data_IF_708166908068
#
_entry.id   IF_708166908068
#
_cell.length_a   1.000
_cell.length_b   1.000
_cell.length_c   1.000
_cell.angle_alpha   90.00
_cell.angle_beta   90.00
_cell.angle_gamma   90.00
#
_symmetry.space_group_name_H-M   'P 1'
#
loop_
_entity.id
_entity.type
_entity.pdbx_description
1 polymer ?
#
# COMPACT_ATOMS: atom_id res chain seq x y z
N UNK A 1 -3.54 -20.84 -81.80
CA UNK A 1 -3.01 -19.80 -82.14
C UNK A 1 -3.95 -18.95 -82.07
N UNK A 2 -3.63 -17.11 -81.98
CA UNK A 2 -3.97 -16.34 -81.51
C UNK A 2 -4.75 -16.37 -79.89
N UNK A 3 -4.88 -15.32 -79.20
CA UNK A 3 -4.03 -13.64 -78.57
C UNK A 3 -4.72 -13.62 -77.43
N UNK A 4 -3.66 -13.09 -76.91
CA UNK A 4 -3.85 -12.16 -75.43
C UNK A 4 -3.45 -11.33 -75.03
N UNK A 5 -3.81 -9.98 -75.42
CA UNK A 5 -3.63 -8.67 -75.61
C UNK A 5 -3.88 -8.03 -74.19
N UNK A 6 -3.21 -7.84 -73.43
CA UNK A 6 -3.12 -7.31 -71.99
C UNK A 6 -3.62 -5.60 -71.59
N UNK A 7 -5.00 -5.29 -70.76
CA UNK A 7 -5.35 -4.11 -70.97
C UNK A 7 -5.35 -4.09 -69.62
N UNK A 8 -4.64 -2.44 -69.45
CA UNK A 8 -4.39 -2.13 -67.90
C UNK A 8 -5.83 -1.49 -67.54
N UNK A 9 -6.54 -1.73 -66.34
CA UNK A 9 -7.91 -0.63 -65.80
C UNK A 9 -7.32 -0.35 -64.39
N UNK A 10 -7.26 0.96 -64.39
CA UNK A 10 -7.36 1.59 -62.83
C UNK A 10 -8.44 2.10 -62.88
N UNK A 11 -8.64 1.44 -61.57
CA UNK A 11 -9.97 1.45 -61.39
C UNK A 11 -10.08 2.04 -59.37
N UNK A 12 -10.14 3.32 -59.01
CA UNK A 12 -10.21 4.24 -57.67
C UNK A 12 -11.61 3.72 -56.92
N UNK A 13 -11.04 4.06 -56.03
CA UNK A 13 -12.13 4.18 -54.59
C UNK A 13 -13.47 3.49 -54.49
N UNK A 14 -13.86 2.67 -53.17
CA UNK A 14 -14.07 3.37 -51.87
C UNK A 14 -13.70 2.32 -50.56
N UNK A 15 -13.04 2.25 -49.72
CA UNK A 15 -12.71 1.88 -49.29
C UNK A 15 -13.93 2.77 -47.81
N UNK A 16 -14.44 1.74 -47.52
CA UNK A 16 -15.44 2.54 -46.13
C UNK A 16 -14.86 2.47 -44.80
N UNK A 17 -14.32 3.20 -44.63
CA UNK A 17 -13.75 3.52 -43.18
C UNK A 17 -15.40 3.73 -41.97
N UNK A 18 -15.62 2.45 -41.08
CA UNK A 18 -15.94 2.68 -40.33
C UNK A 18 -15.62 3.30 -38.87
N UNK A 19 -15.55 4.71 -38.66
CA UNK A 19 -14.98 5.38 -37.51
C UNK A 19 -16.05 4.77 -36.27
N UNK A 20 -15.17 3.82 -35.72
CA UNK A 20 -15.08 3.08 -34.46
C UNK A 20 -14.59 4.05 -33.64
N UNK A 21 -15.82 5.37 -33.21
CA UNK A 21 -15.68 6.19 -32.28
C UNK A 21 -15.62 5.25 -30.77
N UNK A 22 -14.15 5.16 -30.44
CA UNK A 22 -13.90 4.36 -29.15
C UNK A 22 -14.26 5.88 -28.49
N UNK A 23 -15.22 5.43 -26.99
CA UNK A 23 -14.93 6.67 -26.05
C UNK A 23 -13.36 6.54 -25.83
N UNK A 24 -12.56 7.33 -25.67
CA UNK A 24 -11.56 7.83 -25.05
C UNK A 24 -11.86 8.42 -23.56
N UNK A 25 -12.08 7.44 -22.81
CA UNK A 25 -12.23 7.65 -21.13
C UNK A 25 -10.51 8.32 -20.93
N UNK A 26 -10.38 9.55 -21.30
CA UNK A 26 -9.85 10.49 -20.69
C UNK A 26 -9.61 10.85 -19.60
N UNK A 27 -8.86 10.60 -18.34
CA UNK A 27 -9.34 10.87 -16.85
C UNK A 27 -9.45 9.50 -16.00
N UNK A 28 -8.66 8.98 -16.35
CA UNK A 28 -8.48 7.95 -14.96
C UNK A 28 -6.93 7.82 -14.64
N UNK A 29 -6.63 8.01 -13.21
CA UNK A 29 -6.45 7.97 -12.31
C UNK A 29 -5.52 7.05 -12.59
N UNK A 30 -4.13 7.24 -12.55
CA UNK A 30 -2.86 6.09 -12.89
C UNK A 30 -3.14 5.15 -13.23
N UNK A 31 -3.69 4.17 -14.39
CA UNK A 31 -3.88 2.83 -14.34
C UNK A 31 -2.70 1.80 -14.10
N UNK A 32 -1.78 2.24 -13.29
CA UNK A 32 -0.43 1.52 -12.78
C UNK A 32 -0.65 0.18 -12.53
N UNK A 33 0.20 -0.51 -13.85
CA UNK A 33 0.34 -2.15 -13.48
C UNK A 33 1.60 -2.39 -11.93
N UNK A 34 2.20 -0.89 -11.60
CA UNK A 34 3.32 -1.31 -10.90
C UNK A 34 2.63 0.05 -9.63
N UNK A 35 2.57 -0.88 -8.29
CA UNK A 35 1.93 0.11 -7.35
C UNK A 35 3.04 -0.50 -5.73
N UNK A 36 3.80 0.01 -5.16
CA UNK A 36 4.80 -0.35 -4.13
C UNK A 36 5.94 -0.99 -4.43
N UNK A 37 6.00 -0.35 -5.85
CA UNK A 37 7.77 -1.80 -5.94
C UNK A 37 7.41 -2.77 -6.71
N UNK A 38 5.84 -3.18 -6.98
CA UNK A 38 5.66 -4.46 -7.37
C UNK A 38 4.88 -4.55 -9.11
N UNK A 39 5.21 -5.55 -9.41
CA UNK A 39 4.24 -5.83 -11.10
C UNK A 39 3.51 -7.16 -10.43
N UNK A 40 2.21 -6.79 -11.54
CA UNK A 40 1.18 -7.71 -11.21
C UNK A 40 0.99 -7.84 -12.72
N UNK A 41 0.71 -9.31 -13.03
CA UNK A 41 0.06 -9.85 -14.44
C UNK A 41 -1.41 -9.68 -14.34
N UNK A 42 -2.00 -10.14 -15.60
CA UNK A 42 -3.45 -10.20 -15.58
C UNK A 42 -3.77 -11.49 -15.18
N UNK A 43 -2.34 -12.84 -14.86
CA UNK A 43 -2.68 -13.56 -14.17
C UNK A 43 -2.52 -13.66 -12.54
N UNK A 44 -2.36 -12.73 -12.32
CA UNK A 44 -2.47 -12.05 -10.96
C UNK A 44 -1.30 -12.40 -10.34
N UNK A 45 0.22 -12.66 -11.04
CA UNK A 45 1.37 -13.33 -10.71
C UNK A 45 2.07 -11.52 -10.00
N UNK A 46 2.53 -11.96 -8.81
CA UNK A 46 3.44 -10.83 -8.44
C UNK A 46 4.58 -11.03 -8.84
N UNK A 47 5.43 -10.07 -8.94
CA UNK A 47 6.86 -10.06 -9.59
C UNK A 47 7.51 -8.37 -9.02
N UNK A 48 8.93 -8.61 -9.13
CA UNK A 48 8.89 -7.33 -9.46
C UNK A 48 9.01 -6.34 -10.45
N UNK A 49 9.09 -4.96 -10.67
CA UNK A 49 9.11 -4.48 -11.72
C UNK A 49 10.28 -4.55 -12.62
N UNK A 50 10.50 -4.91 -13.72
CA UNK A 50 11.65 -5.13 -14.73
C UNK A 50 12.01 -3.69 -14.58
N UNK A 51 13.12 -3.11 -14.08
CA UNK A 51 13.81 -2.41 -14.34
C UNK A 51 14.55 -1.81 -16.24
N UNK A 52 13.98 -1.28 -16.82
CA UNK A 52 13.88 -1.39 -18.28
C UNK A 52 13.08 -1.26 -19.46
N UNK A 53 12.09 -0.58 -18.72
CA UNK A 53 10.63 -0.20 -20.25
C UNK A 53 10.90 1.46 -19.61
N UNK A 54 12.33 2.08 -19.60
CA UNK A 54 12.15 3.54 -19.77
C UNK A 54 11.19 4.11 -20.85
N UNK A 55 10.28 3.52 -21.87
CA UNK A 55 9.63 3.47 -23.22
C UNK A 55 8.13 3.81 -22.51
N UNK A 56 7.63 2.44 -21.44
CA UNK A 56 6.61 2.86 -20.66
C UNK A 56 6.25 3.34 -19.48
N UNK A 57 7.90 3.80 -18.92
CA UNK A 57 8.02 4.90 -18.09
C UNK A 57 7.86 6.11 -18.47
N UNK A 58 8.78 6.86 -19.68
CA UNK A 58 8.17 7.56 -20.70
C UNK A 58 6.45 8.28 -20.80
N UNK A 59 5.73 6.82 -21.09
CA UNK A 59 4.53 6.81 -21.86
C UNK A 59 3.79 7.32 -20.27
N UNK A 60 4.24 6.25 -19.03
CA UNK A 60 3.51 6.87 -17.77
C UNK A 60 3.45 8.52 -17.58
N UNK A 61 4.87 8.76 -17.64
CA UNK A 61 5.27 10.53 -17.21
C UNK A 61 4.77 11.16 -18.46
N UNK A 62 4.57 10.98 -19.67
CA UNK A 62 3.63 11.59 -21.24
C UNK A 62 2.27 11.82 -20.93
N UNK A 63 1.97 10.60 -20.31
CA UNK A 63 0.45 10.39 -20.08
C UNK A 63 -0.34 10.81 -18.70
N UNK A 64 0.45 10.85 -17.63
CA UNK A 64 -0.58 10.24 -16.44
C UNK A 64 -0.99 11.14 -15.24
N UNK A 65 -0.88 12.59 -15.41
CA UNK A 65 -0.88 13.34 -14.20
C UNK A 65 -0.56 15.20 -14.66
N UNK A 66 -1.93 15.68 -14.52
CA UNK A 66 -1.70 17.16 -14.65
C UNK A 66 -0.64 17.55 -13.78
N UNK A 67 -0.28 19.24 -14.08
CA UNK A 67 0.60 19.44 -13.59
C UNK A 67 0.37 19.99 -12.25
N UNK A 68 1.23 19.91 -11.33
CA UNK A 68 1.15 19.98 -10.10
C UNK A 68 0.45 21.87 -9.75
N UNK A 69 -0.87 21.72 -9.48
CA UNK A 69 -1.33 23.50 -9.26
C UNK A 69 -0.53 24.04 -8.14
N UNK A 70 -0.25 25.38 -8.31
CA UNK A 70 0.90 26.07 -8.67
C UNK A 70 0.68 26.37 -6.65
N UNK A 71 -0.36 26.74 -5.80
CA UNK A 71 -0.57 27.13 -4.68
C UNK A 71 -0.85 25.39 -4.20
N UNK A 72 -0.83 24.13 -4.82
CA UNK A 72 -0.51 22.95 -3.84
C UNK A 72 0.57 22.28 -3.83
N UNK A 73 2.04 23.09 -4.81
CA UNK A 73 3.28 23.16 -5.17
C UNK A 73 3.98 22.65 -3.82
N UNK A 74 3.86 24.01 -2.50
CA UNK A 74 4.82 24.38 -1.68
C UNK A 74 3.84 23.31 -0.59
N UNK A 75 5.53 23.03 -0.09
CA UNK A 75 5.45 21.98 0.92
C UNK A 75 4.87 22.61 2.53
N UNK A 76 4.22 22.10 2.61
CA UNK A 76 3.22 22.73 4.29
C UNK A 76 3.24 21.56 5.43
N UNK A 77 3.73 21.63 6.76
CA UNK A 77 3.39 20.84 7.58
C UNK A 77 2.62 20.51 8.00
N UNK A 78 1.32 21.33 7.72
CA UNK A 78 0.16 20.89 7.78
C UNK A 78 -1.08 21.49 7.52
N UNK A 79 -1.33 20.60 6.38
CA UNK A 79 -2.28 21.05 5.56
C UNK A 79 -3.73 20.32 5.61
N UNK A 80 -4.74 21.22 5.60
CA UNK A 80 -6.11 20.61 5.90
C UNK A 80 -7.10 20.10 4.91
N UNK A 81 -7.34 19.36 4.73
CA UNK A 81 -8.59 18.88 3.57
C UNK A 81 -10.31 18.29 4.01
N UNK A 82 -11.01 19.42 3.51
CA UNK A 82 -12.41 19.57 3.52
C UNK A 82 -13.42 18.11 2.84
N UNK A 83 -13.55 17.10 3.64
CA UNK A 83 -14.17 15.97 2.96
C UNK A 83 -15.73 16.59 2.38
N UNK A 84 -16.66 16.99 2.93
CA UNK A 84 -17.58 17.79 2.36
C UNK A 84 -17.43 18.77 1.26
N UNK A 85 -16.28 19.54 1.11
CA UNK A 85 -15.92 20.00 -0.27
C UNK A 85 -15.40 18.91 -1.19
N UNK A 86 -14.47 18.47 -0.93
CA UNK A 86 -14.14 16.59 -1.85
C UNK A 86 -15.37 16.08 -2.42
N UNK A 87 -16.38 16.21 -1.50
CA UNK A 87 -17.08 15.13 -1.87
C UNK A 87 -18.50 16.26 -2.61
N UNK A 88 -18.63 17.56 -2.49
CA UNK A 88 -19.01 18.26 -3.94
C UNK A 88 -18.37 18.09 -4.87
N UNK A 89 -17.37 18.45 -4.43
CA UNK A 89 -16.57 18.71 -5.73
C UNK A 89 -16.54 17.13 -6.93
N UNK A 90 -16.48 15.61 -6.07
CA UNK A 90 -16.92 14.18 -7.03
C UNK A 90 -17.79 14.57 -7.01
N UNK A 91 -18.96 15.08 -6.87
CA UNK A 91 -20.69 14.84 -7.28
C UNK A 91 -20.49 15.84 -8.36
N UNK A 92 -20.33 17.20 -8.71
CA UNK A 92 -20.44 17.82 -9.60
C UNK A 92 -19.43 17.25 -10.79
N UNK A 93 -18.33 16.56 -10.50
CA UNK A 93 -17.95 16.13 -11.74
C UNK A 93 -18.50 15.13 -12.34
N UNK A 94 -18.80 14.15 -11.42
CA UNK A 94 -19.34 13.02 -11.92
C UNK A 94 -21.04 12.72 -12.65
N UNK A 95 -21.53 14.12 -12.00
CA UNK A 95 -22.43 14.25 -12.22
C UNK A 95 -22.63 15.04 -14.01
N UNK A 96 -21.64 15.70 -14.19
CA UNK A 96 -21.34 16.47 -15.33
C UNK A 96 -20.70 15.51 -16.42
N UNK A 97 -20.36 14.21 -15.49
CA UNK A 97 -19.66 12.99 -16.86
C UNK A 97 -17.87 13.34 -17.10
N UNK A 98 -17.45 14.16 -15.80
CA UNK A 98 -15.90 14.53 -16.39
C UNK A 98 -15.63 13.84 -15.05
N UNK A 99 -14.02 13.13 -15.36
CA UNK A 99 -13.35 13.15 -14.05
C UNK A 99 -12.85 14.09 -12.96
N UNK A 100 -12.91 13.40 -12.09
CA UNK A 100 -12.32 14.12 -10.87
C UNK A 100 -10.95 14.64 -10.84
N UNK A 101 -10.11 15.95 -10.74
CA UNK A 101 -9.30 16.07 -11.00
C UNK A 101 -8.23 15.70 -10.09
N UNK A 102 -6.70 15.56 -10.73
CA UNK A 102 -5.92 14.55 -9.53
C UNK A 102 -5.31 15.12 -8.49
N UNK A 103 -5.67 16.35 -8.23
CA UNK A 103 -5.45 17.09 -6.96
C UNK A 103 -5.95 16.80 -5.94
N UNK A 104 -7.29 16.68 -6.08
CA UNK A 104 -8.26 15.79 -5.16
C UNK A 104 -8.37 14.60 -5.18
N UNK A 105 -8.07 13.79 -6.28
CA UNK A 105 -7.52 12.48 -6.05
C UNK A 105 -6.17 11.75 -5.01
N UNK A 106 -5.52 12.74 -5.32
CA UNK A 106 -4.35 13.05 -4.46
C UNK A 106 -4.47 13.97 -3.27
N UNK A 107 -5.61 14.04 -2.93
CA UNK A 107 -6.22 14.68 -1.54
C UNK A 107 -5.10 15.83 -1.01
N UNK A 108 -4.99 16.95 -2.28
CA UNK A 108 -3.77 18.10 -2.16
C UNK A 108 -2.27 18.04 -1.80
N UNK A 109 -1.82 16.67 -2.04
CA UNK A 109 -0.65 16.17 -2.30
C UNK A 109 -0.54 16.06 -0.74
N UNK A 110 -1.48 15.56 0.50
CA UNK A 110 -1.26 14.81 2.15
C UNK A 110 0.07 13.46 1.75
N UNK A 111 0.77 13.58 2.06
CA UNK A 111 1.87 12.72 2.33
C UNK A 111 1.47 12.08 4.04
N UNK A 112 0.64 11.96 4.51
CA UNK A 112 0.09 11.49 5.63
C UNK A 112 -1.40 11.85 6.02
N UNK A 113 -2.30 11.62 6.84
CA UNK A 113 -3.26 11.86 7.71
C UNK A 113 -2.53 11.58 9.18
N UNK A 114 -3.06 12.72 10.04
CA UNK A 114 -2.30 12.63 11.07
C UNK A 114 -3.67 13.15 12.21
N UNK A 115 -4.42 14.16 11.69
CA UNK A 115 -5.14 14.86 12.61
C UNK A 115 -7.06 14.56 11.50
N UNK A 116 -7.70 14.32 12.50
CA UNK A 116 -9.29 14.29 12.50
C UNK A 116 -10.03 15.47 12.80
N UNK A 117 -10.31 16.24 12.47
CA UNK A 117 -11.22 17.48 12.85
C UNK A 117 -12.72 17.82 12.51
N UNK A 118 -13.64 18.06 13.43
CA UNK A 118 -14.96 17.95 13.35
C UNK A 118 -15.11 19.27 13.43
N UNK A 119 -16.09 20.03 12.78
CA UNK A 119 -16.25 21.43 12.17
C UNK A 119 -17.89 21.42 12.20
N UNK A 120 -18.69 21.60 13.49
CA UNK A 120 -19.99 21.48 13.43
C UNK A 120 -20.75 23.09 12.60
N UNK A 121 -19.99 23.99 12.71
CA UNK A 121 -20.16 24.87 12.49
C UNK A 121 -20.16 25.47 11.11
N UNK A 122 -19.00 24.61 10.48
CA UNK A 122 -18.86 24.75 8.81
C UNK A 122 -19.58 23.52 8.33
N UNK A 123 -20.00 22.20 9.19
CA UNK A 123 -20.64 20.96 9.22
C UNK A 123 -19.97 19.99 8.47
N UNK A 124 -18.69 20.12 8.76
CA UNK A 124 -17.20 19.22 8.08
C UNK A 124 -16.93 18.68 8.77
N UNK A 125 -16.00 17.55 8.48
CA UNK A 125 -15.11 16.80 9.08
C UNK A 125 -13.90 16.70 7.77
N UNK A 126 -12.63 17.01 8.95
CA UNK A 126 -11.40 17.47 7.74
C UNK A 126 -9.92 16.92 8.48
N UNK A 127 -9.41 16.56 7.21
CA UNK A 127 -8.17 15.72 6.91
C UNK A 127 -7.16 16.64 7.82
N UNK A 128 -6.27 16.38 8.47
CA UNK A 128 -5.17 17.19 8.06
C UNK A 128 -3.66 16.50 8.19
N UNK A 129 -2.56 16.94 8.06
CA UNK A 129 -1.18 16.72 8.09
C UNK A 129 -0.09 17.23 7.19
N UNK A 130 1.04 16.87 7.30
CA UNK A 130 2.04 17.41 6.48
C UNK A 130 1.81 17.20 4.64
N UNK A 131 1.83 17.88 3.96
CA UNK A 131 1.62 18.05 2.42
C UNK A 131 2.38 18.37 1.52
N UNK A 132 2.81 18.08 0.27
CA UNK A 132 3.28 19.00 -0.44
C UNK A 132 3.51 18.44 -2.33
N UNK A 133 3.75 19.09 -2.82
CA UNK A 133 3.65 18.83 -4.49
C UNK A 133 4.08 17.66 -4.87
N UNK A 134 3.76 16.86 -5.63
CA UNK A 134 3.67 15.35 -6.39
C UNK A 134 4.71 15.21 -7.52
N UNK A 135 5.65 14.08 -7.76
CA UNK A 135 6.39 13.67 -8.83
C UNK A 135 6.14 12.23 -9.39
N UNK A 136 6.28 11.96 -10.22
CA UNK A 136 6.25 10.35 -9.98
C UNK A 136 7.96 9.61 -10.08
N UNK A 137 7.78 8.44 -9.53
CA UNK A 137 9.27 7.99 -8.85
C UNK A 137 9.93 6.93 -9.74
N UNK A 138 10.80 6.44 -9.50
CA UNK A 138 11.53 5.57 -10.98
C UNK A 138 10.50 4.52 -11.23
N UNK A 139 9.98 3.94 -10.09
CA UNK A 139 8.64 2.79 -10.05
C UNK A 139 6.97 3.02 -10.65
N UNK A 140 7.39 4.29 -11.11
CA UNK A 140 5.57 4.77 -11.66
C UNK A 140 5.09 5.76 -10.37
N UNK A 141 5.53 5.21 -8.87
CA UNK A 141 4.91 5.89 -8.22
C UNK A 141 4.57 6.91 -8.18
N UNK A 142 2.94 7.81 -7.34
CA UNK A 142 3.30 9.34 -7.07
C UNK A 142 3.90 9.80 -5.81
N UNK A 143 4.99 10.14 -5.76
CA UNK A 143 5.10 10.33 -4.36
C UNK A 143 5.78 11.82 -4.10
N UNK A 144 6.06 12.45 -2.63
CA UNK A 144 6.31 13.94 -2.66
C UNK A 144 7.34 14.29 -3.16
N UNK A 145 7.56 15.70 -3.79
CA UNK A 145 8.81 16.14 -4.35
C UNK A 145 9.98 16.38 -3.86
N UNK A 146 9.72 16.70 -2.50
CA UNK A 146 11.22 16.71 -1.28
C UNK A 146 10.74 15.66 -0.46
N UNK A 147 9.67 14.85 -0.46
CA UNK A 147 10.61 13.72 0.65
C UNK A 147 10.83 12.72 -0.19
N UNK A 148 10.16 12.46 -0.74
CA UNK A 148 10.34 11.05 -1.91
C UNK A 148 9.04 10.18 -0.83
N UNK A 149 8.07 10.10 -0.04
CA UNK A 149 7.15 9.83 0.50
C UNK A 149 5.74 9.50 -0.36
N UNK A 150 5.14 8.46 -0.30
CA UNK A 150 3.96 7.87 -1.10
C UNK A 150 3.04 9.59 -1.16
N UNK A 151 2.04 9.90 -2.10
CA UNK A 151 1.00 10.77 -1.59
C UNK A 151 -0.38 10.19 -1.31
N UNK A 152 -0.89 11.02 -0.88
CA UNK A 152 -2.36 9.81 0.11
C UNK A 152 -3.53 9.93 -0.76
N UNK A 153 -4.14 8.73 -1.67
CA UNK A 153 -4.84 8.96 -2.53
C UNK A 153 -6.32 8.38 -2.00
N UNK A 154 -7.17 9.60 -2.43
CA UNK A 154 -8.56 9.13 -2.32
C UNK A 154 -9.12 7.72 -2.63
N UNK A 155 -9.08 7.32 -3.87
CA UNK A 155 -9.48 5.97 -3.34
C UNK A 155 -8.90 4.61 -2.29
N UNK A 156 -8.03 4.85 -1.58
CA UNK A 156 -7.84 3.90 -0.69
C UNK A 156 -8.33 4.66 0.28
N UNK A 157 -8.49 5.84 0.70
CA UNK A 157 -9.48 6.47 1.46
C UNK A 157 -11.00 5.91 1.72
N UNK A 158 -11.43 5.83 0.29
CA UNK A 158 -12.92 5.42 -0.20
C UNK A 158 -13.05 4.48 0.39
N UNK A 159 -12.08 3.37 -0.14
CA UNK A 159 -11.51 2.01 0.25
C UNK A 159 -11.60 1.55 1.68
N UNK A 160 -10.84 2.12 2.73
CA UNK A 160 -10.92 2.33 3.93
C UNK A 160 -12.35 2.64 4.61
N UNK A 161 -12.94 3.60 3.95
CA UNK A 161 -14.45 4.52 4.21
C UNK A 161 -15.16 3.08 4.14
N UNK A 162 -15.37 2.59 3.21
CA UNK A 162 -16.11 1.30 2.61
C UNK A 162 -15.97 -0.18 3.40
N UNK A 163 -14.91 -0.04 3.64
CA UNK A 163 -14.24 -1.57 4.64
C UNK A 163 -15.09 -1.05 6.04
N UNK A 164 -14.80 0.33 6.54
CA UNK A 164 -15.39 0.15 8.11
C UNK A 164 -16.61 0.60 8.21
N UNK A 165 -17.16 1.18 7.13
CA UNK A 165 -18.64 0.80 7.42
C UNK A 165 -19.42 -0.47 6.94
N UNK A 166 -18.85 -1.43 5.87
CA UNK A 166 -19.33 -3.14 5.77
C UNK A 166 -19.04 -3.73 6.28
N UNK A 167 -17.91 -3.76 7.40
CA UNK A 167 -17.26 -4.50 8.21
C UNK A 167 -16.92 -4.04 9.30
N UNK A 168 -18.03 -3.49 10.27
CA UNK A 168 -16.99 -2.47 11.56
C UNK A 168 -16.22 -3.64 12.57
N UNK A 169 -15.28 -3.22 13.00
CA UNK A 169 -14.25 -4.25 13.79
C UNK A 169 -13.57 -5.71 12.91
N UNK A 170 -13.99 -5.49 11.51
CA UNK A 170 -12.91 -6.43 11.00
C UNK A 170 -11.80 -6.11 10.53
N UNK A 171 -10.42 -6.69 10.47
CA UNK A 171 -9.40 -6.37 10.12
C UNK A 171 -8.83 -6.49 8.65
N UNK A 172 -8.22 -5.90 8.13
CA UNK A 172 -7.99 -5.95 6.56
C UNK A 172 -6.84 -6.73 6.42
N UNK A 173 -6.60 -7.37 5.67
CA UNK A 173 -5.11 -8.35 5.87
C UNK A 173 -4.65 -9.02 4.48
N UNK A 174 -3.57 -9.48 4.23
CA UNK A 174 -3.07 -10.04 3.34
C UNK A 174 -2.09 -11.26 3.94
N UNK A 175 -2.19 -12.64 3.16
CA UNK A 175 -1.00 -13.23 3.45
C UNK A 175 -0.29 -13.20 1.70
N UNK A 176 0.90 -14.05 2.03
CA UNK A 176 1.68 -14.81 0.90
C UNK A 176 2.00 -16.20 1.64
N UNK A 177 1.54 -17.34 1.35
CA UNK A 177 1.78 -18.41 2.21
C UNK A 177 1.77 -19.57 0.79
N UNK A 178 2.86 -20.67 1.72
CA UNK A 178 3.02 -21.85 0.64
C UNK A 178 1.81 -22.74 -0.04
N UNK A 179 1.56 -23.25 -1.03
CA UNK A 179 0.59 -24.46 -0.96
C UNK A 179 0.55 -25.52 -0.12
N UNK A 180 -0.47 -26.58 0.34
CA UNK A 180 0.03 -27.43 0.83
C UNK A 180 0.62 -28.80 0.15
N UNK A 181 0.29 -28.44 -1.12
CA UNK A 181 0.76 -30.01 -2.15
C UNK A 181 2.39 -28.86 -2.02
N UNK A 182 2.46 -27.99 -1.94
CA UNK A 182 3.98 -27.46 -1.92
C UNK A 182 5.07 -27.65 -0.94
N UNK A 183 4.25 -27.46 0.37
CA UNK A 183 4.88 -28.06 1.48
C UNK A 183 5.10 -29.30 1.23
N UNK A 184 4.16 -30.03 0.73
CA UNK A 184 4.21 -31.85 0.87
C UNK A 184 5.58 -32.28 -0.18
N UNK A 185 5.59 -31.69 -1.26
CA UNK A 185 6.58 -31.97 -2.50
C UNK A 185 7.80 -31.23 -1.72
N UNK A 186 7.89 -29.90 -1.14
CA UNK A 186 9.11 -29.96 -0.09
C UNK A 186 9.64 -30.75 1.02
N UNK A 187 8.78 -31.19 1.34
CA UNK A 187 9.12 -32.55 2.68
C UNK A 187 9.55 -33.88 2.00
N UNK A 188 9.17 -34.20 1.35
CA UNK A 188 9.30 -35.13 0.27
C UNK A 188 11.31 -35.12 0.30
N UNK A 189 11.21 -33.98 -0.55
CA UNK A 189 12.34 -33.56 -0.91
C UNK A 189 13.93 -33.15 -0.18
N UNK A 190 13.37 -32.98 0.88
CA UNK A 190 14.63 -32.64 1.96
C UNK A 190 15.00 -33.54 2.46
N UNK A 191 14.62 -34.45 2.52
CA UNK A 191 15.08 -35.45 2.85
C UNK A 191 16.38 -36.26 2.03
N UNK A 192 15.91 -36.33 0.67
CA UNK A 192 16.78 -36.71 -0.42
C UNK A 192 17.78 -35.70 -0.77
N UNK A 193 17.59 -34.81 -0.60
CA UNK A 193 19.05 -33.14 -1.05
C UNK A 193 20.08 -33.95 -0.87
N UNK A 194 20.70 -33.93 -1.30
CA UNK A 194 22.14 -34.39 -1.38
C UNK A 194 23.16 -32.98 -1.27
N UNK A 195 24.09 -33.14 -0.01
CA UNK A 195 24.85 -32.04 0.45
C UNK A 195 25.74 -31.55 -0.57
N UNK A 196 25.78 -32.67 -1.48
CA UNK A 196 27.28 -32.46 -2.54
C UNK A 196 26.70 -31.87 -3.87
N UNK A 197 25.21 -31.80 -3.83
CA UNK A 197 24.67 -30.61 -5.62
C UNK A 197 25.34 -29.68 -6.00
N UNK A 198 25.46 -29.20 -4.82
CA UNK A 198 26.14 -27.37 -4.80
C UNK A 198 24.96 -26.72 -4.33
N UNK A 199 24.86 -25.70 -2.93
CA UNK A 199 23.53 -24.59 -2.94
C UNK A 199 23.06 -24.11 -3.77
N UNK A 200 23.43 -23.85 -5.06
CA UNK A 200 22.40 -23.14 -5.97
C UNK A 200 21.31 -24.06 -6.18
N UNK A 201 22.10 -25.54 -6.89
CA UNK A 201 20.77 -26.44 -7.36
C UNK A 201 19.76 -27.03 -6.47
N UNK A 202 20.25 -26.90 -5.32
CA UNK A 202 19.62 -27.74 -4.23
C UNK A 202 18.70 -26.16 -3.81
N UNK A 203 19.03 -25.14 -3.47
CA UNK A 203 17.69 -23.89 -3.19
C UNK A 203 16.96 -23.96 -4.97
N UNK A 204 17.38 -24.04 -5.85
CA UNK A 204 16.25 -24.00 -7.39
C UNK A 204 15.54 -25.41 -7.29
N UNK A 205 15.88 -26.28 -6.74
CA UNK A 205 15.11 -27.90 -6.71
C UNK A 205 13.89 -27.74 -5.83
N UNK A 206 14.30 -27.01 -4.40
CA UNK A 206 13.65 -26.37 -3.10
C UNK A 206 12.29 -25.25 -3.90
N UNK A 207 13.20 -24.51 -4.54
CA UNK A 207 11.87 -23.47 -5.36
C UNK A 207 10.69 -24.08 -6.25
N UNK A 208 11.40 -25.26 -7.19
CA UNK A 208 10.49 -25.51 -8.13
C UNK A 208 9.97 -26.59 -7.35
N UNK A 209 10.06 -27.34 -6.70
CA UNK A 209 9.20 -28.13 -5.64
C UNK A 209 8.11 -27.28 -5.04
N UNK A 210 8.74 -26.41 -4.15
CA UNK A 210 7.42 -25.57 -3.93
C UNK A 210 6.49 -25.10 -5.10
N UNK A 211 7.09 -24.77 -5.44
CA UNK A 211 6.08 -23.91 -6.44
C UNK A 211 5.47 -22.42 -6.24
N UNK A 212 4.26 -22.21 -6.78
CA UNK A 212 3.96 -21.08 -6.32
C UNK A 212 3.05 -21.17 -5.00
N UNK A 213 3.28 -19.82 -4.49
CA UNK A 213 2.92 -19.05 -3.28
C UNK A 213 1.23 -18.71 -3.57
N UNK A 214 0.37 -18.77 -2.53
CA UNK A 214 -0.85 -18.20 -2.98
C UNK A 214 -1.07 -16.76 -1.59
N UNK A 215 -1.43 -16.49 -2.89
CA UNK A 215 -1.25 -14.75 -1.73
C UNK A 215 -3.06 -14.62 -1.68
N UNK A 216 -3.70 -14.50 -0.29
CA UNK A 216 -4.65 -14.42 -0.12
C UNK A 216 -5.09 -12.33 0.44
N UNK A 217 -5.84 -11.79 0.77
CA UNK A 217 -6.57 -10.58 0.57
C UNK A 217 -8.24 -10.56 1.74
N UNK A 218 -8.41 -10.21 2.95
CA UNK A 218 -9.17 -9.62 3.16
C UNK A 218 -9.53 -8.24 3.78
N UNK A 219 -11.16 -8.02 4.35
CA UNK A 219 -11.78 -6.69 4.72
C UNK A 219 -11.25 -5.54 3.51
N UNK A 220 -10.62 -5.69 2.06
CA UNK A 220 -10.92 -4.89 1.01
C UNK A 220 -11.02 -5.57 -0.28
N UNK A 221 -11.33 -5.08 -1.11
CA UNK A 221 -11.66 -5.26 -2.39
C UNK A 221 -10.50 -5.72 -3.09
N UNK A 222 -10.12 -7.18 -3.18
CA UNK A 222 -8.92 -7.53 -4.23
C UNK A 222 -8.32 -7.04 -5.64
N UNK A 223 -9.55 -6.29 -6.01
CA UNK A 223 -8.61 -5.59 -7.10
C UNK A 223 -7.93 -3.97 -6.76
N UNK A 224 -8.36 -3.72 -5.78
CA UNK A 224 -8.12 -2.22 -5.27
C UNK A 224 -6.61 -1.85 -5.26
N UNK A 225 -6.63 -0.86 -5.33
CA UNK A 225 -4.32 -0.29 -4.98
C UNK A 225 -4.91 -0.43 -3.59
N UNK A 226 -5.32 -0.30 -2.39
CA UNK A 226 -5.42 -0.58 -1.26
C UNK A 226 -4.94 -2.13 -0.85
N UNK A 227 -5.30 -3.04 -1.57
CA UNK A 227 -4.61 -4.56 -1.71
C UNK A 227 -3.61 -4.54 -2.17
N UNK A 228 -3.43 -4.35 -3.18
CA UNK A 228 -2.04 -4.09 -3.80
C UNK A 228 -1.09 -4.18 -2.79
N UNK A 229 -1.00 -2.67 -2.28
CA UNK A 229 -0.01 -1.78 -1.16
C UNK A 229 0.17 -2.88 -0.29
N UNK A 230 -0.85 -3.31 0.59
CA UNK A 230 -0.81 -4.19 1.47
C UNK A 230 0.27 -5.65 0.95
N UNK A 231 -0.23 -6.12 -0.21
CA UNK A 231 0.74 -7.25 -0.62
C UNK A 231 2.31 -6.93 -1.45
N UNK A 232 2.58 -5.63 -2.09
CA UNK A 232 3.60 -5.36 -2.46
C UNK A 232 4.65 -4.84 -1.19
N UNK A 233 4.04 -4.13 0.42
CA UNK A 233 4.78 -4.29 1.10
C UNK A 233 5.26 -5.85 1.65
N UNK A 234 4.42 -6.29 2.02
CA UNK A 234 4.38 -7.71 2.61
C UNK A 234 5.92 -8.16 1.57
N UNK A 235 5.23 -8.44 0.53
CA UNK A 235 6.56 -8.79 -0.42
C UNK A 235 7.96 -8.12 -0.39
N UNK A 236 7.87 -6.71 -0.42
CA UNK A 236 8.99 -6.12 -0.42
C UNK A 236 9.86 -6.39 1.12
N UNK A 237 9.12 -6.39 1.77
CA UNK A 237 9.97 -7.18 3.00
C UNK A 237 10.57 -8.36 3.40
N UNK A 238 9.66 -9.49 2.74
CA UNK A 238 10.26 -10.53 2.51
C UNK A 238 11.93 -10.94 1.54
N UNK A 239 11.72 -9.94 0.68
CA UNK A 239 12.70 -9.77 0.12
C UNK A 239 13.90 -9.23 0.58
N UNK A 240 13.66 -8.06 1.23
CA UNK A 240 14.77 -7.65 2.76
C UNK A 240 15.08 -8.69 2.71
N UNK A 241 14.47 -8.99 3.72
CA UNK A 241 14.71 -9.88 5.32
C UNK A 241 15.61 -10.93 4.48
N UNK A 242 15.41 -11.85 3.09
CA UNK A 242 16.04 -13.21 3.16
C UNK A 242 16.96 -13.03 1.71
N UNK A 243 17.15 -11.32 1.92
CA UNK A 243 18.15 -11.22 1.02
C UNK A 243 18.20 -11.39 -0.27
N UNK A 244 16.77 -11.41 -0.74
CA UNK A 244 17.36 -11.24 -2.34
C UNK A 244 17.34 -10.02 -2.96
N UNK A 245 17.02 -8.72 -2.39
CA UNK A 245 17.53 -7.89 -2.35
C UNK A 245 18.40 -7.00 -1.24
N UNK A 246 19.66 -6.20 -1.23
CA UNK A 246 19.98 -4.99 -0.80
C UNK A 246 18.95 -3.96 0.29
N UNK A 247 18.99 -3.91 1.51
CA UNK A 247 18.44 -3.01 2.01
C UNK A 247 18.64 -1.65 1.43
N UNK A 248 17.88 -0.97 1.15
CA UNK A 248 18.01 0.57 0.25
C UNK A 248 18.88 1.58 1.87
N UNK A 249 18.20 0.84 3.25
CA UNK A 249 18.59 1.50 4.63
C UNK A 249 20.34 1.26 4.86
N UNK A 250 21.33 1.83 5.81
CA UNK A 250 22.50 1.66 6.43
C UNK A 250 22.18 0.68 7.24
N UNK A 251 23.12 -0.29 7.46
CA UNK A 251 22.88 -0.77 8.92
C UNK A 251 21.81 -2.05 9.34
N UNK A 252 20.99 -2.08 8.01
CA UNK A 252 20.29 -3.10 8.02
C UNK A 252 20.02 -4.77 7.31
N UNK A 253 20.61 -5.33 7.58
CA UNK A 253 21.36 -6.50 7.32
C UNK A 253 20.29 -7.69 6.61
N UNK A 254 19.85 -8.50 6.15
CA UNK A 254 19.19 -9.42 5.83
C UNK A 254 19.20 -10.74 7.13
N UNK A 255 18.27 -10.93 7.23
CA UNK A 255 17.89 -11.88 8.40
C UNK A 255 19.01 -13.25 7.99
N UNK A 256 19.50 -13.41 6.74
CA UNK A 256 20.22 -14.44 6.60
C UNK A 256 21.43 -14.44 6.64
N UNK A 257 22.16 -12.94 6.74
CA UNK A 257 23.69 -11.97 7.41
C UNK A 257 23.63 -12.18 8.46
N UNK A 258 21.94 -12.09 9.99
CA UNK A 258 21.91 -12.27 11.22
C UNK A 258 22.77 -13.25 11.52
N UNK A 259 21.65 -14.57 10.75
CA UNK A 259 21.98 -16.07 10.96
C UNK A 259 23.58 -16.47 10.99
N UNK A 260 24.05 -16.03 9.70
CA UNK A 260 25.40 -16.06 9.36
C UNK A 260 26.72 -15.70 10.43
N UNK A 261 26.65 -14.61 11.00
CA UNK A 261 27.09 -14.29 12.30
C UNK A 261 26.78 -14.65 13.55
N UNK A 262 26.03 -15.77 14.31
CA UNK A 262 25.41 -16.34 15.24
C UNK A 262 26.40 -17.41 15.72
N UNK A 263 27.03 -17.22 16.59
CA UNK A 263 27.36 -18.91 16.79
C UNK A 263 26.91 -19.66 17.31
N UNK A 264 25.32 -19.59 17.59
CA UNK A 264 24.74 -20.39 17.88
C UNK A 264 24.00 -21.89 17.23
N UNK A 265 23.49 -22.65 17.54
CA UNK A 265 22.91 -23.57 16.74
C UNK A 265 21.29 -22.72 15.87
N UNK A 266 21.37 -22.77 14.86
CA UNK A 266 20.76 -21.91 13.84
C UNK A 266 19.07 -22.87 14.07
N UNK A 267 17.79 -22.40 14.44
CA UNK A 267 17.12 -23.07 14.65
C UNK A 267 16.62 -24.05 12.98
N UNK A 268 15.75 -25.41 13.68
CA UNK A 268 15.47 -26.18 12.49
C UNK A 268 14.09 -24.88 11.71
N UNK A 269 13.45 -23.95 12.17
CA UNK A 269 12.84 -23.36 11.61
C UNK A 269 13.24 -23.03 10.15
N UNK A 270 12.72 -23.83 9.00
CA UNK A 270 13.36 -23.47 7.74
C UNK A 270 12.31 -22.18 7.12
N UNK A 271 11.08 -21.97 7.90
CA UNK A 271 10.07 -20.65 7.54
C UNK A 271 9.64 -20.23 8.21
N UNK A 272 11.11 -18.44 8.84
CA UNK A 272 10.55 -17.87 9.38
C UNK A 272 9.10 -17.14 8.77
N UNK A 273 7.96 -16.30 10.03
CA UNK A 273 7.15 -15.85 9.46
C UNK A 273 7.64 -14.13 10.17
N UNK A 274 6.80 -13.52 9.57
CA UNK A 274 6.84 -12.10 9.56
C UNK A 274 5.80 -11.68 9.06
N UNK A 275 4.90 -10.62 9.80
CA UNK A 275 4.37 -9.15 9.55
C UNK A 275 4.27 -8.22 9.50
N UNK A 276 3.60 -7.45 9.07
CA UNK A 276 3.25 -5.61 9.13
C UNK A 276 2.10 -5.81 10.13
N UNK A 277 2.21 -4.54 10.97
CA UNK A 277 0.94 -4.28 12.11
C UNK A 277 1.20 -2.66 12.40
N UNK A 278 -0.42 -2.51 12.44
CA UNK A 278 -0.34 -1.03 12.97
C UNK A 278 0.74 -0.87 14.19
N UNK A 279 1.36 0.18 14.61
CA UNK A 279 2.30 1.02 15.79
C UNK A 279 1.81 1.89 16.15
N UNK A 280 1.05 2.55 16.66
CA UNK A 280 0.38 3.63 17.15
C UNK A 280 0.63 3.30 18.41
N UNK A 281 0.87 5.22 19.30
CA UNK A 281 0.72 5.19 20.34
C UNK A 281 -0.85 5.76 20.71
N UNK A 282 -1.21 5.64 21.93
CA UNK A 282 -2.87 5.88 22.02
C UNK A 282 -3.00 7.48 21.02
N UNK A 283 -4.42 7.59 20.77
CA UNK A 283 -4.85 8.35 19.84
C UNK A 283 -5.32 9.37 20.70
N UNK A 284 -4.70 10.41 20.40
CA UNK A 284 -4.97 12.10 21.40
C UNK A 284 -6.32 12.36 20.53
N UNK A 285 -7.16 12.98 21.82
CA UNK A 285 -8.24 14.04 21.67
C UNK A 285 -8.81 15.01 22.35
N UNK A 286 -9.11 16.08 22.12
CA UNK A 286 -9.67 17.16 22.51
C UNK A 286 -10.58 16.94 23.86
N UNK A 287 -10.58 17.81 24.50
CA UNK A 287 -12.22 17.82 25.73
C UNK A 287 -13.19 17.44 24.90
N UNK A 288 -13.55 18.15 23.97
CA UNK A 288 -14.98 18.42 22.87
C UNK A 288 -15.46 16.93 22.29
N UNK A 289 -14.15 15.97 21.90
CA UNK A 289 -14.09 14.79 20.97
C UNK A 289 -14.34 15.77 19.20
N UNK A 290 -14.08 16.88 19.29
CA UNK A 290 -13.79 17.59 18.11
C UNK A 290 -12.46 17.62 16.74
N UNK A 291 -11.53 17.09 17.68
CA UNK A 291 -10.03 16.96 17.35
C UNK A 291 -9.47 16.02 18.00
N UNK A 292 -8.85 15.10 16.74
CA UNK A 292 -8.25 13.68 16.94
C UNK A 292 -6.84 13.65 16.46
N UNK A 293 -6.02 13.13 16.74
CA UNK A 293 -4.30 13.05 16.43
C UNK A 293 -4.11 11.61 16.34
N UNK A 294 -3.68 10.93 15.29
CA UNK A 294 -2.86 9.85 15.16
C UNK A 294 -1.66 9.87 15.56
N UNK A 295 -0.77 9.15 16.55
CA UNK A 295 0.38 9.38 16.94
C UNK A 295 1.16 8.36 16.49
N UNK A 296 2.65 8.36 16.18
CA UNK A 296 3.60 6.94 16.54
C UNK A 296 3.98 6.74 14.92
N UNK A 297 5.16 5.75 14.84
CA UNK A 297 5.31 5.49 13.61
C UNK A 297 4.45 4.86 12.60
N UNK A 298 3.34 4.49 13.12
CA UNK A 298 2.32 3.52 12.77
C UNK A 298 2.74 2.22 11.92
N UNK A 299 3.73 1.87 12.06
CA UNK A 299 4.22 0.37 11.33
C UNK A 299 5.01 -0.34 12.37
N UNK A 300 4.81 -1.87 12.89
CA UNK A 300 6.07 -2.45 13.46
C UNK A 300 6.30 -4.13 12.77
N UNK A 301 7.30 -4.22 12.26
CA UNK A 301 7.16 -5.85 12.16
C UNK A 301 6.82 -7.00 13.16
N UNK A 302 6.20 -7.34 12.96
CA UNK A 302 6.14 -8.92 14.00
C UNK A 302 6.57 -10.84 13.45
N UNK A 303 7.06 -10.72 14.65
CA UNK A 303 7.21 -12.65 14.46
C UNK A 303 6.81 -13.11 14.87
N UNK A 304 6.92 -14.84 14.94
CA UNK A 304 6.11 -15.81 15.36
C UNK A 304 6.31 -16.08 16.65
N UNK A 305 6.76 -15.32 17.25
CA UNK A 305 7.40 -15.20 18.65
C UNK A 305 6.57 -14.40 19.44
N UNK A 306 5.67 -12.97 18.55
CA UNK A 306 4.72 -12.23 19.18
C UNK A 306 3.60 -12.18 18.66
N UNK A 307 3.42 -13.77 18.27
CA UNK A 307 2.18 -13.91 17.84
C UNK A 307 1.02 -14.53 19.13
N UNK A 308 0.49 -14.36 19.31
CA UNK A 308 -0.84 -14.12 20.37
C UNK A 308 -2.18 -14.54 19.54
N UNK A 309 -2.49 -15.85 19.44
CA UNK A 309 -3.68 -16.26 19.34
C UNK A 309 -4.72 -15.31 19.91
N UNK A 310 -6.19 -15.86 18.86
CA UNK A 310 -7.44 -15.08 19.22
C UNK A 310 -7.76 -15.53 20.79
N UNK A 311 -7.34 -16.73 21.63
CA UNK A 311 -7.60 -17.21 22.72
C UNK A 311 -6.73 -16.10 24.07
N UNK A 312 -5.65 -15.25 23.49
CA UNK A 312 -4.92 -14.49 24.66
C UNK A 312 -3.33 -15.38 24.96
N UNK A 313 -3.20 -16.82 24.01
CA UNK A 313 -2.30 -17.46 24.18
C UNK A 313 -1.23 -17.55 23.02
N UNK A 314 -0.41 -17.24 23.81
CA UNK A 314 1.58 -17.31 23.22
C UNK A 314 1.52 -18.86 22.63
N UNK A 315 1.33 -18.74 21.19
CA UNK A 315 1.86 -19.82 20.28
C UNK A 315 3.88 -20.20 20.68
N UNK A 316 4.14 -21.03 21.20
CA UNK A 316 5.67 -21.29 21.71
C UNK A 316 6.36 -20.99 21.84
N UNK A 317 7.06 -21.22 22.97
CA UNK A 317 8.77 -20.64 23.74
C UNK A 317 9.78 -20.75 23.11
N UNK A 318 9.78 -20.10 21.26
CA UNK A 318 10.98 -19.26 21.33
C UNK A 318 11.50 -18.76 21.93
N UNK A 319 12.92 -18.72 22.10
CA UNK A 319 13.84 -17.81 23.17
C UNK A 319 13.84 -16.06 22.50
N UNK A 320 13.50 -15.56 23.56
CA UNK A 320 13.32 -13.97 22.95
C UNK A 320 14.60 -13.48 22.75
N UNK A 321 14.68 -12.85 21.34
CA UNK A 321 15.34 -11.86 21.51
C UNK A 321 16.23 -12.74 19.85
N UNK A 322 15.87 -13.68 19.32
CA UNK A 322 16.68 -14.59 18.27
C UNK A 322 16.89 -13.94 17.26
N UNK A 323 17.79 -13.73 16.11
CA UNK A 323 18.05 -13.39 15.04
C UNK A 323 16.98 -12.90 13.68
N UNK A 324 15.67 -13.41 13.97
CA UNK A 324 14.11 -13.17 13.40
C UNK A 324 13.75 -12.05 14.10
N UNK A 325 14.06 -11.77 15.43
CA UNK A 325 13.10 -10.67 16.35
C UNK A 325 14.04 -9.84 15.50
N UNK A 326 15.67 -10.17 16.24
CA UNK A 326 16.77 -8.40 16.09
C UNK A 326 16.26 -8.04 14.29
N UNK A 327 15.96 -8.63 13.76
CA UNK A 327 15.35 -8.51 12.02
C UNK A 327 14.78 -7.33 12.06
N UNK A 328 13.24 -7.88 12.93
CA UNK A 328 12.05 -7.11 12.73
C UNK A 328 12.46 -5.98 13.71
N UNK A 329 12.95 -6.41 14.64
CA UNK A 329 13.32 -4.75 15.49
C UNK A 329 14.01 -3.52 14.66
N UNK A 330 14.63 -4.17 13.97
CA UNK A 330 15.54 -2.97 13.23
C UNK A 330 14.88 -3.04 12.13
N UNK A 331 14.13 -3.28 11.53
CA UNK A 331 12.95 -3.52 10.33
C UNK A 331 12.40 -2.22 10.75
N UNK A 332 11.63 -2.13 12.06
CA UNK A 332 10.73 -1.40 12.67
C UNK A 332 11.73 -0.10 13.17
N UNK A 333 12.74 0.00 13.59
CA UNK A 333 13.76 1.14 14.10
C UNK A 333 14.05 1.47 12.92
N UNK A 334 13.76 1.11 11.80
CA UNK A 334 14.26 2.04 10.79
C UNK A 334 13.51 2.16 9.21
N UNK A 335 11.77 1.71 9.85
CA UNK A 335 10.95 2.03 9.07
C UNK A 335 10.90 3.42 8.22
N UNK A 336 10.67 4.61 9.31
CA UNK A 336 10.60 5.65 8.75
C UNK A 336 11.61 5.84 7.25
N UNK A 337 13.10 5.69 7.46
CA UNK A 337 14.22 5.46 6.56
C UNK A 337 13.48 4.93 5.51
N UNK A 338 12.89 3.55 5.40
CA UNK A 338 12.85 3.02 4.64
C UNK A 338 11.73 3.15 3.42
N UNK A 339 10.75 4.23 4.33
CA UNK A 339 9.50 4.50 3.91
C UNK A 339 10.05 5.49 2.69
N UNK A 340 10.81 6.36 3.36
CA UNK A 340 11.40 7.70 2.26
C UNK A 340 12.44 6.58 0.74
N UNK A 341 12.89 5.59 1.14
CA UNK A 341 13.42 5.10 0.23
C UNK A 341 12.73 4.06 -0.60
N UNK A 342 11.97 4.04 -0.32
CA UNK A 342 11.09 2.64 -0.72
C UNK A 342 9.51 2.61 -0.50
N UNK A 343 8.46 3.31 -1.80
CA UNK A 343 7.83 3.82 -1.77
C UNK A 343 6.30 2.15 -1.35
N UNK A 344 6.86 1.31 -1.23
CA UNK A 344 5.91 -0.03 -0.83
C UNK A 344 5.92 -0.01 1.19
N UNK A 345 6.54 0.55 1.19
CA UNK A 345 6.94 0.93 2.70
C UNK A 345 5.98 2.13 3.22
N UNK A 346 6.20 3.35 2.94
CA UNK A 346 5.63 4.70 2.48
C UNK A 346 3.88 3.85 2.41
N UNK A 347 3.37 3.62 1.16
CA UNK A 347 2.19 3.47 0.77
C UNK A 347 1.42 2.64 1.99
N UNK A 348 1.91 1.25 2.60
CA UNK A 348 1.68 0.41 3.43
C UNK A 348 1.13 1.57 4.81
N UNK A 349 2.20 2.60 5.05
CA UNK A 349 1.35 3.39 6.19
C UNK A 349 0.40 4.29 5.82
N UNK A 350 0.38 5.18 4.51
CA UNK A 350 -0.86 5.65 4.66
C UNK A 350 -2.08 4.56 4.31
N UNK A 351 -2.20 3.65 3.93
CA UNK A 351 -3.41 2.90 4.21
C UNK A 351 -3.37 2.28 5.31
N UNK A 352 -2.25 2.01 6.41
CA UNK A 352 -2.54 2.30 8.06
C UNK A 352 -2.99 2.86 8.47
N UNK A 353 -2.71 4.42 8.05
CA UNK A 353 -3.36 5.45 9.09
C UNK A 353 -5.34 5.85 8.23
N UNK A 354 -5.25 5.55 6.91
CA UNK A 354 -6.47 5.90 6.45
C UNK A 354 -7.18 4.53 7.23
N UNK A 355 -6.89 3.91 7.18
CA UNK A 355 -7.35 2.56 8.12
C UNK A 355 -8.45 3.23 9.62
N UNK A 356 -7.52 3.60 10.23
CA UNK A 356 -7.61 3.96 11.23
C UNK A 356 -8.08 5.18 11.58
N UNK A 357 -8.00 5.93 10.56
CA UNK A 357 -9.15 7.64 10.14
C UNK A 357 -10.60 7.48 10.09
N UNK A 358 -10.48 6.30 9.15
CA UNK A 358 -11.89 5.52 8.44
C UNK A 358 -12.67 5.17 9.82
N UNK A 359 -12.18 3.87 10.64
CA UNK A 359 -12.79 3.46 11.51
C UNK A 359 -13.09 4.61 12.17
N UNK A 360 -12.18 5.62 13.11
CA UNK A 360 -12.30 6.69 13.81
C UNK A 360 -13.27 7.29 13.68
N UNK A 361 -13.77 7.91 12.26
CA UNK A 361 -14.99 8.78 11.14
C UNK A 361 -15.75 7.97 11.80
N UNK A 362 -16.15 6.50 11.60
CA UNK A 362 -17.18 5.62 11.77
C UNK A 362 -17.87 5.47 13.31
N UNK A 363 -16.77 4.62 13.99
CA UNK A 363 -16.65 4.59 14.97
C UNK A 363 -17.95 5.79 15.80
N UNK A 364 -16.73 7.40 15.95
CA UNK A 364 -17.08 8.20 16.44
C UNK A 364 -18.17 9.03 16.08
N UNK A 365 -19.03 8.52 15.19
CA UNK A 365 -20.48 9.32 14.02
C UNK A 365 -19.91 10.66 13.55
N UNK A 366 -18.27 10.89 13.09
CA UNK A 366 -18.31 12.28 13.03
C UNK A 366 -18.88 12.67 12.31
N UNK A 367 -19.22 12.10 10.98
CA UNK A 367 -20.14 12.88 9.82
C UNK A 367 -21.81 12.83 10.33
N UNK A 368 -22.09 12.17 11.08
CA UNK A 368 -23.42 12.51 11.46
C UNK A 368 -23.48 13.69 12.62
N UNK A 369 -22.86 13.54 13.35
CA UNK A 369 -22.55 14.90 14.72
C UNK A 369 -22.89 16.02 13.97
N UNK A 370 -22.35 16.53 12.81
CA UNK A 370 -22.40 17.46 11.89
C UNK A 370 -23.09 17.85 10.32
N UNK A 371 -23.96 16.46 10.15
CA UNK A 371 -25.10 16.65 9.47
C UNK A 371 -24.41 15.95 7.93
N UNK A 372 -23.05 15.42 7.50
CA UNK A 372 -22.17 15.59 6.25
C UNK A 372 -22.61 14.50 5.97
N UNK A 373 -23.19 14.18 4.81
CA UNK A 373 -23.63 12.89 3.81
C UNK A 373 -22.59 12.82 2.84
N UNK A 374 -21.87 11.64 2.38
CA UNK A 374 -21.00 11.63 1.89
C UNK A 374 -20.87 10.54 0.56
N UNK A 375 -22.12 10.12 0.17
CA UNK A 375 -22.72 8.91 -0.88
C UNK A 375 -21.59 8.75 -1.80
N UNK A 376 -21.15 9.38 -2.75
CA UNK A 376 -19.79 9.83 -3.54
C UNK A 376 -18.76 8.60 -2.97
N UNK A 377 -18.06 9.26 -1.69
CA UNK A 377 -17.21 8.44 -1.36
C UNK A 377 -17.96 7.33 -0.26
N UNK A 378 -18.38 6.52 -0.11
CA UNK A 378 -19.01 5.74 0.99
C UNK A 378 -19.90 4.32 -0.06
N UNK A 379 -20.27 5.57 -1.42
CA UNK A 379 -21.05 4.10 -2.20
C UNK A 379 -20.44 4.54 -3.74
N UNK A 380 -21.15 5.60 -4.14
CA UNK A 380 -21.22 5.56 -5.51
C UNK A 380 -20.32 5.96 -6.46
N UNK A 381 -19.12 6.51 -6.11
CA UNK A 381 -17.96 6.44 -6.68
C UNK A 381 -17.73 5.10 -7.43
N UNK A 382 -17.15 5.01 -8.83
CA UNK A 382 -16.52 3.91 -9.04
C UNK A 382 -15.26 3.38 -9.00
N UNK A 383 -14.32 2.90 -7.98
CA UNK A 383 -13.07 2.78 -7.65
C UNK A 383 -12.36 2.41 -9.00
N UNK A 384 -11.42 3.19 -9.19
CA UNK A 384 -9.96 2.35 -10.11
C UNK A 384 -10.14 0.36 -9.58
N UNK A 385 -10.03 -0.20 -10.55
CA UNK A 385 -9.75 -1.64 -10.64
C UNK A 385 -8.24 -2.18 -11.23
N UNK A 386 -7.88 -2.60 -10.85
CA UNK A 386 -6.57 -3.68 -11.19
C UNK A 386 -6.72 -4.68 -10.80
N UNK A 387 -6.07 -5.75 -11.78
CA UNK A 387 -5.20 -6.88 -11.80
C UNK A 387 -5.27 -7.69 -9.82
N UNK A 388 -5.86 -8.28 -9.37
CA UNK A 388 -5.90 -8.84 -8.14
C UNK A 388 -4.28 -9.86 -8.18
N UNK A 389 -3.46 -9.54 -7.01
CA UNK A 389 -2.44 -10.33 -6.56
C UNK A 389 -3.23 -11.55 -5.79
N UNK A 390 -2.76 -13.01 -6.85
CA UNK A 390 -3.57 -13.96 -6.62
C UNK A 390 -2.26 -15.04 -6.25
N UNK A 391 -0.93 -15.12 -6.85
CA UNK A 391 0.10 -15.93 -6.37
C UNK A 391 1.83 -14.96 -6.85
N UNK A 392 2.94 -15.59 -5.78
CA UNK A 392 3.97 -15.58 -6.24
C UNK A 392 4.86 -16.54 -6.55
N UNK A 393 5.90 -16.73 -7.21
CA UNK A 393 7.10 -17.39 -7.28
C UNK A 393 7.41 -17.40 -5.91
N UNK A 394 8.07 -18.94 -5.59
CA UNK A 394 8.73 -19.12 -4.59
C UNK A 394 10.43 -18.90 -5.15
N UNK A 395 10.86 -18.34 -3.99
CA UNK A 395 12.35 -17.86 -4.18
C UNK A 395 12.92 -18.13 -2.94
N UNK A 396 14.00 -19.18 -3.09
CA UNK A 396 14.74 -19.68 -1.80
C UNK A 396 16.41 -18.72 -2.08
N UNK A 397 16.86 -18.60 -0.77
CA UNK A 397 18.28 -18.57 -0.36
C UNK A 397 18.80 -19.41 0.52
N UNK A 398 20.40 -19.06 0.48
CA UNK A 398 21.15 -19.85 1.16
C UNK A 398 21.93 -19.25 1.81
N UNK A 399 22.43 -19.96 3.40
CA UNK A 399 23.62 -19.21 4.32
C UNK A 399 24.37 -20.51 3.86
N UNK A 400 25.52 -20.02 3.91
CA UNK A 400 26.75 -20.58 3.97
C UNK A 400 27.41 -20.63 5.32
N UNK A 401 26.40 -20.96 6.08
CA UNK A 401 26.58 -21.56 7.69
C UNK A 401 26.49 -22.91 7.62
N UNK A 402 26.78 -23.65 7.08
CA UNK A 402 26.38 -25.32 7.03
C UNK A 402 25.61 -25.81 5.96
N UNK A 403 24.55 -26.37 5.97
CA UNK A 403 23.93 -27.30 5.07
C UNK A 403 22.53 -27.00 5.58
N UNK A 404 21.85 -26.07 5.66
CA UNK A 404 20.62 -25.50 5.94
C UNK A 404 19.99 -24.57 5.34
N UNK A 405 18.53 -24.96 5.04
CA UNK A 405 17.79 -24.57 3.83
C UNK A 405 16.85 -23.37 4.19
N UNK A 406 16.62 -22.08 4.23
CA UNK A 406 15.99 -21.24 4.55
C UNK A 406 14.87 -20.75 3.29
N UNK A 407 14.03 -20.78 3.51
CA UNK A 407 12.72 -20.55 2.44
C UNK A 407 11.88 -18.97 2.98
N UNK A 408 11.75 -18.32 2.10
CA UNK A 408 11.08 -16.80 1.56
C UNK A 408 9.61 -17.54 1.72
N UNK A 409 8.61 -18.13 3.12
CA UNK A 409 7.75 -18.70 2.72
C UNK A 409 6.29 -18.30 3.60
N UNK A 410 6.38 -17.32 4.52
CA UNK A 410 5.28 -17.03 5.14
C UNK A 410 5.51 -15.59 5.81
N UNK A 411 4.22 -15.00 5.21
CA UNK A 411 3.98 -13.55 6.20
C UNK A 411 2.68 -12.87 5.58
N UNK A 412 2.81 -11.66 6.16
CA UNK A 412 1.93 -10.82 5.92
C UNK A 412 1.50 -9.46 6.16
N UNK A 413 0.46 -8.63 5.90
CA UNK A 413 -0.01 -7.50 6.55
C UNK A 413 -1.17 -7.67 7.58
N UNK A 414 -1.39 -7.21 8.52
CA UNK A 414 -2.55 -7.57 9.28
C UNK A 414 -2.67 -5.92 9.70
N UNK A 415 -4.21 -5.10 9.41
CA UNK A 415 -4.84 -3.85 9.87
C UNK A 415 -5.64 -4.26 11.16
N UNK A 416 -5.68 -4.10 12.63
CA UNK A 416 -6.87 -4.14 12.90
C UNK A 416 -7.51 -2.74 13.73
N UNK A 417 -7.95 -2.02 12.73
CA UNK A 417 -8.31 -0.35 13.69
C UNK A 417 -8.57 -0.05 14.94
N UNK A 418 -9.70 -0.85 15.12
CA UNK A 418 -10.57 -1.14 16.73
C UNK A 418 -9.40 -1.21 17.62
N UNK A 419 -8.55 -2.44 17.37
CA UNK A 419 -7.27 -2.39 18.72
C UNK A 419 -6.48 -0.98 18.89
N UNK A 420 -6.57 -0.35 18.24
CA UNK A 420 -5.72 0.93 18.16
C UNK A 420 -6.37 2.13 18.52
N UNK A 421 -7.94 1.70 18.15
CA UNK A 421 -8.91 3.28 18.91
C UNK A 421 -9.54 2.66 20.38
N UNK A 422 -9.01 1.44 20.96
CA UNK A 422 -9.52 1.00 21.92
C UNK A 422 -8.73 1.89 23.29
N UNK A 423 -8.08 2.51 23.01
CA UNK A 423 -7.44 3.50 23.95
C UNK A 423 -7.24 5.17 23.60
N UNK A 424 -7.67 5.64 24.59
CA UNK A 424 -7.46 7.28 23.82
C UNK A 424 -6.96 7.66 24.72
N UNK A 425 -6.23 9.09 24.77
CA UNK A 425 -5.79 10.19 25.70
C UNK A 425 -6.41 11.86 25.31
N UNK A 426 -7.26 12.19 26.31
CA UNK A 426 -7.26 13.34 26.48
C UNK A 426 -6.25 14.72 26.45
N UNK A 427 -6.34 15.38 25.48
CA UNK A 427 -5.13 16.46 25.65
C UNK A 427 -5.39 17.65 25.20
N UNK A 428 -5.31 19.43 25.84
CA UNK A 428 -5.73 20.53 25.72
C UNK A 428 -5.09 21.00 24.27
N UNK A 429 -3.60 20.43 23.88
CA UNK A 429 -3.09 20.86 22.40
C UNK A 429 -3.47 20.90 21.38
N UNK A 430 -4.57 19.78 21.43
CA UNK A 430 -4.89 19.67 20.27
C UNK A 430 -5.69 20.83 19.49
N UNK A 431 -6.08 21.83 20.43
CA UNK A 431 -7.27 23.06 20.23
C UNK A 431 -6.22 23.77 19.32
N UNK A 432 -5.19 23.91 19.75
CA UNK A 432 -4.47 24.65 18.71
C UNK A 432 -4.31 24.50 17.11
N UNK A 433 -4.35 23.13 17.02
CA UNK A 433 -4.50 22.69 15.35
C UNK A 433 -6.31 22.86 15.00
N UNK A 434 -6.86 22.89 16.13
CA UNK A 434 -8.36 22.64 15.47
C UNK A 434 -8.92 24.10 15.60
N UNK A 435 -8.07 25.02 16.13
CA UNK A 435 -8.54 26.53 15.90
C UNK A 435 -8.21 27.23 14.64
N UNK A 436 -7.63 26.39 13.59
CA UNK A 436 -7.40 27.10 12.17
C UNK A 436 -8.74 27.17 11.20
N UNK A 437 -9.98 26.42 12.20
CA UNK A 437 -11.38 26.74 11.02
C UNK A 437 -11.54 28.20 10.65
N UNK A 438 -10.99 29.04 10.87
CA UNK A 438 -11.77 30.83 10.26
C UNK A 438 -11.00 30.80 9.15
N UNK A 439 -9.94 30.14 8.62
CA UNK A 439 -9.34 29.81 7.12
C UNK A 439 -10.32 29.43 5.94
N UNK A 440 -11.50 28.28 6.96
CA UNK A 440 -12.48 27.84 6.27
C UNK A 440 -13.32 28.92 6.04
N UNK A 441 -14.00 29.47 6.79
CA UNK A 441 -15.29 30.51 7.05
C UNK A 441 -14.92 31.42 5.54
N UNK A 442 -14.13 31.80 5.37
CA UNK A 442 -13.57 32.82 4.76
C UNK A 442 -13.40 32.59 2.60
N UNK A 443 -12.67 31.09 2.65
CA UNK A 443 -12.27 30.57 1.18
C UNK A 443 -13.57 29.70 1.04
N UNK A 444 -14.03 29.36 -0.15
CA UNK A 444 -14.74 28.48 -0.76
C UNK A 444 -13.63 26.95 -1.63
N UNK A 445 -12.82 27.05 -0.56
CA UNK A 445 -11.51 25.92 -0.81
C UNK A 445 -11.52 24.74 0.16
N UNK A 446 -11.50 23.83 -1.06
CA UNK A 446 -11.38 22.41 -0.40
C UNK A 446 -10.33 22.16 0.49
N UNK A 447 -8.97 22.77 0.76
CA UNK A 447 -8.15 22.88 1.00
C UNK A 447 -7.49 24.07 2.04
N UNK A 448 -6.90 24.19 2.76
CA UNK A 448 -6.14 24.93 2.79
C UNK A 448 -5.17 24.53 3.50
N UNK A 449 -3.82 25.65 4.45
CA UNK A 449 -2.16 25.48 5.16
C UNK A 449 -2.67 26.06 6.70
N UNK A 450 -1.70 25.53 7.45
CA UNK A 450 -1.72 26.26 8.59
C UNK A 450 -0.47 27.97 8.53
N UNK A 451 -0.71 28.46 9.47
CA UNK A 451 0.28 29.54 9.50
C UNK A 451 1.71 29.38 9.89
#
# INVERSE_FOLDING_TARGET
>A
MSLVLRISFASTLASLLLLTCQPAFAGGFVRQNAVGGVSIDAEGVVSNPTVGDPERLAAVRETGLDQVPTDIAEASPLRFISLRQVEAIIAEKKEAGLPVPDEVMLLGGLQRVQYVLVYPELKDVVLAGPAEGWRIDELGNVVGQNSGRPVVALDDFMVAMRSALANPGQGMSCSIDPTPEGLANVQKMVGSLNANAGPERAANAIAEAMGYQTISVTGVPQTSHFARTMVAADFRMKRLAMGFEPSPVNNMPSYLQLLGKGRGRVSQNMLPRWWLAPNYQPVLRDEAGLAWEIRGQGIKCLTEQDYVNAQGEKTQTVAAGGPAKKWADTFTDKFEILADQDSSFGHLRNAMDLAVVATLIVREGMAEQVGLDMPWINEKYELAEFNAPKRVATQTSFIKAGRQWIISASGGVQIIPAEILAEDETVATIDEVAGQQDRVANSNTWWWDAK
#
